data_IF_661685425803
#
_entry.id   IF_661685425803
#
_cell.length_a   1.000
_cell.length_b   1.000
_cell.length_c   1.000
_cell.angle_alpha   90.00
_cell.angle_beta   90.00
_cell.angle_gamma   90.00
#
_symmetry.space_group_name_H-M   'P 1'
#
loop_
_entity.id
_entity.type
_entity.pdbx_description
1 polymer ?
#
# COMPACT_ATOMS: atom_id res chain seq x y z
N UNK A 1 7.24 -3.61 15.35
CA UNK A 1 6.00 -2.83 15.23
C UNK A 1 5.80 -1.60 14.80
N UNK A 2 5.22 -0.80 13.89
CA UNK A 2 5.51 0.66 13.70
C UNK A 2 3.79 0.29 13.48
N UNK A 3 3.44 2.36 12.68
CA UNK A 3 2.47 2.66 12.35
C UNK A 3 2.80 3.43 11.35
N UNK A 4 2.14 3.53 10.21
CA UNK A 4 2.01 4.32 8.54
C UNK A 4 0.60 5.34 8.82
N UNK A 5 0.27 6.55 9.02
CA UNK A 5 -0.94 7.13 8.89
C UNK A 5 -0.55 7.77 7.15
N UNK A 6 -1.76 7.31 6.56
CA UNK A 6 -1.68 7.74 4.80
C UNK A 6 -2.97 9.01 4.94
N UNK A 7 -2.98 10.20 5.05
CA UNK A 7 -3.79 10.93 4.26
C UNK A 7 -4.28 11.36 3.27
N UNK A 8 -4.93 11.08 2.15
CA UNK A 8 -5.24 11.22 1.09
C UNK A 8 -5.99 12.11 0.78
N UNK A 9 -5.71 12.86 -0.31
CA UNK A 9 -6.67 14.20 -0.44
C UNK A 9 -6.92 13.98 -2.03
N UNK A 10 -8.59 13.62 -2.88
CA UNK A 10 -8.47 13.44 -3.84
C UNK A 10 -8.78 14.38 -5.08
N UNK A 11 -8.77 14.50 -6.40
CA UNK A 11 -9.18 15.94 -7.14
C UNK A 11 -10.16 16.19 -7.14
N UNK A 12 -11.47 15.55 -6.64
CA UNK A 12 -12.33 16.12 -6.18
C UNK A 12 -12.84 16.88 -5.15
N UNK A 13 -11.31 16.97 -4.33
CA UNK A 13 -11.40 17.18 -2.87
C UNK A 13 -11.68 16.24 -1.91
N UNK A 14 -12.39 14.87 -1.92
CA UNK A 14 -13.00 14.24 -1.06
C UNK A 14 -11.33 14.18 -0.42
N UNK A 15 -11.86 13.05 0.78
CA UNK A 15 -10.23 12.45 1.85
C UNK A 15 -11.02 11.57 2.21
N UNK A 16 -9.66 10.91 2.16
CA UNK A 16 -9.48 9.55 3.15
C UNK A 16 -8.41 9.26 4.08
N UNK A 17 -8.49 8.47 4.81
CA UNK A 17 -7.18 7.73 5.76
C UNK A 17 -6.89 6.55 5.79
N UNK A 18 -5.96 6.10 5.71
CA UNK A 18 -5.72 4.81 6.18
C UNK A 18 -4.47 4.92 6.69
N UNK A 19 -4.54 4.12 8.19
CA UNK A 19 -3.81 3.79 9.22
C UNK A 19 -3.19 2.02 8.70
N UNK A 20 -2.14 2.03 8.83
CA UNK A 20 -1.25 0.90 8.73
C UNK A 20 -1.12 0.24 9.94
N UNK A 21 -1.10 -0.92 10.48
CA UNK A 21 -0.21 -1.15 11.55
C UNK A 21 0.32 -2.38 11.15
N UNK A 22 1.70 -2.72 10.71
CA UNK A 22 2.87 -3.27 10.49
C UNK A 22 3.67 -3.98 11.10
N UNK A 23 3.98 -5.65 11.19
CA UNK A 23 4.73 -6.18 12.40
C UNK A 23 6.09 -6.97 11.25
N UNK A 24 7.01 -6.88 11.96
CA UNK A 24 8.29 -7.27 11.26
C UNK A 24 7.74 -8.94 12.13
N UNK A 25 7.77 -10.05 10.60
CA UNK A 25 8.08 -11.13 11.40
C UNK A 25 9.44 -11.64 11.12
N UNK A 26 10.53 -11.59 10.34
CA UNK A 26 11.09 -11.68 10.57
C UNK A 26 12.79 -11.01 10.10
N UNK A 27 13.67 -10.97 9.74
CA UNK A 27 14.23 -10.37 9.46
C UNK A 27 14.17 -9.82 7.88
N UNK A 28 13.54 -10.41 6.33
CA UNK A 28 12.77 -9.76 5.97
C UNK A 28 11.14 -10.15 5.30
N UNK A 29 10.63 -10.12 6.09
CA UNK A 29 8.95 -10.66 5.83
C UNK A 29 8.22 -9.82 6.91
N UNK A 30 7.05 -8.92 6.71
CA UNK A 30 6.10 -8.52 7.51
C UNK A 30 4.72 -8.40 7.17
N UNK A 31 3.75 -8.30 7.63
CA UNK A 31 2.32 -8.56 7.84
C UNK A 31 2.25 -6.73 7.96
N UNK A 32 0.94 -6.66 7.37
CA UNK A 32 -0.01 -5.54 8.26
C UNK A 32 -0.86 -5.51 7.72
N UNK A 33 -2.03 -4.78 8.68
CA UNK A 33 -3.61 -4.44 8.90
C UNK A 33 -3.91 -2.94 8.60
N UNK A 34 -4.84 -2.75 8.11
CA UNK A 34 -5.55 -1.36 7.99
C UNK A 34 -7.32 -1.64 8.18
N UNK A 35 -8.22 -0.82 8.09
CA UNK A 35 -9.29 -0.60 8.31
C UNK A 35 -9.79 -1.14 7.14
N UNK A 36 -9.61 -1.17 6.13
CA UNK A 36 -9.82 -1.05 4.61
C UNK A 36 -9.37 -2.55 3.94
N UNK A 37 -8.53 -2.92 4.60
CA UNK A 37 -7.77 -4.36 4.25
C UNK A 37 -8.44 -5.27 4.52
N UNK A 38 -8.80 -6.21 3.23
CA UNK A 38 -9.24 -7.32 3.89
C UNK A 38 -8.43 -8.51 4.50
N UNK A 39 -8.17 -9.09 5.71
CA UNK A 39 -7.11 -9.78 6.30
C UNK A 39 -6.35 -9.02 6.23
N UNK A 40 -5.15 -9.43 6.07
CA UNK A 40 -3.23 -9.24 6.22
C UNK A 40 -2.82 -8.92 4.47
N UNK A 41 -1.87 -7.52 5.32
CA UNK A 41 -1.64 -7.63 3.82
C UNK A 41 0.26 -8.29 4.24
N UNK A 42 0.84 -8.56 3.31
CA UNK A 42 2.27 -9.65 3.03
C UNK A 42 3.09 -9.22 2.50
N UNK A 43 4.54 -8.75 3.14
CA UNK A 43 5.52 -8.03 2.70
C UNK A 43 6.80 -8.75 2.79
N UNK A 44 7.63 -8.62 1.65
CA UNK A 44 8.88 -9.78 1.41
C UNK A 44 9.87 -8.17 1.21
N UNK A 45 11.18 -8.08 1.43
CA UNK A 45 11.93 -7.36 1.24
C UNK A 45 13.34 -8.14 1.04
N UNK A 46 13.74 -7.57 0.13
CA UNK A 46 14.94 -7.83 -0.61
C UNK A 46 16.13 -6.70 -1.02
N UNK A 47 17.18 -6.58 -0.74
CA UNK A 47 17.69 -5.61 -0.85
C UNK A 47 17.11 -4.10 -0.27
N UNK A 48 16.99 -3.31 -2.01
CA UNK A 48 16.35 -1.72 -1.76
C UNK A 48 14.89 -2.04 -1.84
N UNK A 49 14.25 -3.24 -2.29
CA UNK A 49 12.95 -2.97 -2.51
C UNK A 49 12.17 -4.03 -1.47
N UNK A 50 10.97 -3.87 -1.56
CA UNK A 50 10.13 -4.11 -0.59
C UNK A 50 8.87 -4.26 -1.38
N UNK A 51 8.32 -5.83 -1.93
CA UNK A 51 6.84 -6.21 -2.22
C UNK A 51 5.72 -6.44 -0.87
N UNK A 52 4.89 -5.99 -1.58
CA UNK A 52 3.72 -5.76 -0.43
C UNK A 52 2.29 -5.94 -1.31
N UNK A 53 2.18 -7.23 -0.97
CA UNK A 53 0.26 -7.58 -0.98
C UNK A 53 -0.57 -7.36 -0.32
N UNK A 54 -1.48 -6.99 -0.71
CA UNK A 54 -2.57 -7.22 -0.03
C UNK A 54 -4.33 -7.06 -1.14
N UNK A 55 -5.56 -6.69 -0.11
CA UNK A 55 -6.65 -6.98 -0.95
C UNK A 55 -7.61 -6.01 -0.27
N UNK A 56 -7.74 -4.89 -0.90
CA UNK A 56 -8.01 -3.38 -0.31
C UNK A 56 -10.14 -3.35 -0.61
N UNK A 57 -10.48 -2.80 0.18
CA UNK A 57 -12.32 -2.77 0.10
C UNK A 57 -12.12 -1.61 -0.35
N UNK A 58 -12.77 -1.36 -1.83
CA UNK A 58 -12.82 -0.22 -2.25
C UNK A 58 -14.67 -0.21 -2.56
N UNK A 59 -15.56 1.08 -1.79
CA UNK A 59 -16.49 1.51 -1.97
C UNK A 59 -16.73 2.16 -3.17
N UNK A 60 -17.47 1.96 -4.42
CA UNK A 60 -18.01 2.52 -5.71
C UNK A 60 -19.23 2.47 -5.54
N UNK A 61 -20.21 2.97 -5.94
CA UNK A 61 -21.62 3.31 -5.92
C UNK A 61 -22.36 2.46 -5.19
N UNK A 62 -21.84 2.49 -3.91
CA UNK A 62 -22.97 1.90 -3.13
C UNK A 62 -22.58 0.43 -2.62
N UNK A 63 -21.77 -0.40 -3.72
CA UNK A 63 -21.10 -1.61 -3.73
C UNK A 63 -19.82 -1.47 -3.42
N UNK A 64 -18.99 -2.82 -2.80
CA UNK A 64 -17.88 -2.81 -2.17
C UNK A 64 -17.13 -3.90 -3.17
N UNK A 65 -15.63 -3.36 -3.51
CA UNK A 65 -15.04 -4.18 -4.27
C UNK A 65 -13.93 -4.43 -4.21
N UNK A 66 -13.80 -5.48 -3.94
CA UNK A 66 -12.24 -6.21 -3.28
C UNK A 66 -11.49 -6.80 -4.76
N UNK A 67 -10.03 -5.54 -4.60
CA UNK A 67 -8.88 -5.18 -5.53
C UNK A 67 -7.91 -5.61 -5.28
N UNK A 68 -7.34 -6.63 -5.89
CA UNK A 68 -5.64 -7.24 -5.55
C UNK A 68 -4.34 -6.03 -5.74
N UNK A 69 -3.56 -5.46 -4.77
CA UNK A 69 -3.06 -5.22 -5.12
C UNK A 69 -1.18 -5.53 -4.64
N UNK A 70 -0.38 -5.64 -5.58
CA UNK A 70 0.99 -5.62 -5.73
C UNK A 70 1.68 -4.48 -6.15
N UNK A 71 1.92 -4.17 -4.64
CA UNK A 71 3.18 -3.28 -4.87
C UNK A 71 4.71 -3.40 -4.96
N UNK A 72 5.06 -2.69 -5.68
CA UNK A 72 6.69 -2.89 -5.43
C UNK A 72 7.39 -1.44 -5.23
N UNK A 73 7.65 -1.36 -3.51
CA UNK A 73 8.22 -0.45 -3.20
C UNK A 73 10.39 -0.46 -3.15
N UNK A 74 10.49 0.18 -3.81
CA UNK A 74 12.09 0.58 -3.70
C UNK A 74 12.44 2.01 -3.24
N UNK A 75 13.32 2.07 -2.18
CA UNK A 75 14.53 2.75 -1.45
C UNK A 75 15.26 3.17 -2.97
N UNK A 76 15.39 4.60 -3.15
CA UNK A 76 16.23 5.28 -4.37
C UNK A 76 17.13 5.60 -3.45
N UNK A 77 17.14 6.56 -2.20
CA UNK A 77 17.90 6.88 -1.55
C UNK A 77 17.21 6.81 -0.13
N UNK A 78 17.76 7.73 0.94
CA UNK A 78 17.77 8.14 2.52
C UNK A 78 16.49 8.81 2.19
N UNK A 79 15.60 9.21 1.27
CA UNK A 79 14.26 10.67 1.11
C UNK A 79 13.72 10.04 0.56
N UNK A 80 13.68 9.36 -1.10
CA UNK A 80 13.32 9.21 -2.08
C UNK A 80 12.86 7.63 -1.63
N UNK A 81 11.39 7.37 -2.04
CA UNK A 81 10.71 5.76 -2.06
C UNK A 81 9.86 6.03 -3.16
N UNK A 82 10.29 4.80 -4.40
CA UNK A 82 9.19 4.95 -5.67
C UNK A 82 8.60 3.54 -5.04
N UNK A 83 7.18 3.51 -5.64
CA UNK A 83 5.98 2.64 -5.26
C UNK A 83 5.15 2.62 -6.13
N UNK A 84 5.59 1.25 -7.17
CA UNK A 84 4.34 0.79 -8.46
C UNK A 84 3.57 -0.29 -7.57
N UNK A 85 2.65 -0.02 -8.31
CA UNK A 85 1.25 -0.59 -7.50
C UNK A 85 0.90 -1.18 -8.95
N UNK A 86 0.75 -2.85 -9.07
CA UNK A 86 -0.17 -3.38 -9.79
C UNK A 86 -1.39 -4.02 -9.35
N UNK A 87 -2.78 -3.38 -10.34
CA UNK A 87 -4.36 -3.57 -9.28
C UNK A 87 -4.82 -4.80 -10.21
N UNK A 88 -5.38 -6.04 -9.20
CA UNK A 88 -6.57 -6.69 -10.49
C UNK A 88 -7.50 -6.87 -9.66
N UNK A 89 -9.01 -7.40 -10.21
CA UNK A 89 -9.91 -7.97 -9.55
C UNK A 89 -10.36 -9.57 -10.14
N UNK A 90 -10.78 -10.57 -9.40
CA UNK A 90 -10.76 -12.09 -10.18
C UNK A 90 -9.53 -12.30 -11.26
N UNK A 91 -8.67 -12.00 -11.10
CA UNK A 91 -7.14 -12.05 -11.83
C UNK A 91 -7.16 -11.58 -13.55
N UNK A 92 -8.04 -10.12 -13.70
CA UNK A 92 -8.32 -9.08 -14.47
C UNK A 92 -7.82 -7.58 -14.02
N UNK A 93 -6.56 -7.34 -14.85
CA UNK A 93 -5.81 -6.43 -14.76
C UNK A 93 -7.08 -4.79 -14.58
N UNK A 94 -6.70 -3.48 -13.61
CA UNK A 94 -7.37 -2.75 -13.70
C UNK A 94 -6.60 -1.62 -13.76
N UNK A 95 -5.84 -2.19 -13.38
CA UNK A 95 -4.32 -0.37 -13.85
C UNK A 95 -2.76 -0.44 -13.14
N UNK A 96 -2.56 0.22 -13.33
CA UNK A 96 -1.14 0.68 -12.60
C UNK A 96 -1.07 2.01 -11.86
N UNK A 97 -0.70 2.28 -10.78
CA UNK A 97 -0.37 3.65 -10.20
C UNK A 97 1.37 3.60 -9.84
N UNK A 98 1.97 4.91 -9.97
CA UNK A 98 3.24 5.10 -9.70
C UNK A 98 3.26 6.14 -8.28
N UNK A 99 3.56 6.26 -7.23
CA UNK A 99 3.60 6.59 -6.57
C UNK A 99 5.13 7.19 -6.16
N UNK A 100 5.46 8.51 -5.71
CA UNK A 100 6.79 8.67 -4.76
C UNK A 100 6.90 9.06 -3.62
N UNK A 101 7.14 8.34 -2.61
CA UNK A 101 6.97 8.86 -1.39
C UNK A 101 8.58 9.76 -0.79
N UNK A 102 8.86 10.43 -0.56
CA UNK A 102 9.24 11.48 0.01
C UNK A 102 9.46 12.12 1.97
N UNK A 103 10.40 11.65 2.60
CA UNK A 103 10.59 11.97 3.52
C UNK A 103 10.69 13.21 4.39
N UNK A 104 9.76 13.84 4.67
CA UNK A 104 9.77 15.43 5.58
C UNK A 104 11.09 15.58 6.36
N UNK A 105 12.02 16.53 5.73
CA UNK A 105 12.79 16.81 7.37
C UNK A 105 12.11 17.54 7.82
N UNK A 106 12.47 17.14 9.27
CA UNK A 106 12.37 18.56 10.24
C UNK A 106 13.25 19.83 9.95
#
# INVERSE_FOLDING_TARGET
SGTLEEDFTYSDGSKSRRVWNISKIDENRYRGTAADVVGEATGEARGNALQWRYVLAVPVDGETYHVNFDDWMYLMDEEVMLNKSDMSKFGIGLGEVIVSFRRRRS
#
